data_IF_358097787455
#
_entry.id   IF_358097787455
#
_cell.length_a   1.000
_cell.length_b   1.000
_cell.length_c   1.000
_cell.angle_alpha   90.00
_cell.angle_beta   90.00
_cell.angle_gamma   90.00
#
_symmetry.space_group_name_H-M   'P 1'
#
loop_
_entity.id
_entity.type
_entity.pdbx_description
1 polymer ?
#
# COMPACT_ATOMS: atom_id res chain seq x y z
N UNK A 1 -13.04 -20.09 -17.80
CA UNK A 1 -12.94 -20.36 -16.36
C UNK A 1 -14.38 -19.08 -16.56
N UNK A 2 -14.57 -19.30 -15.26
CA UNK A 2 -16.12 -18.69 -14.57
C UNK A 2 -15.67 -17.25 -14.54
N UNK A 3 -16.49 -15.75 -14.60
CA UNK A 3 -15.92 -14.96 -13.96
C UNK A 3 -17.07 -15.02 -12.40
N UNK A 4 -16.34 -13.65 -11.83
CA UNK A 4 -16.50 -13.67 -10.61
C UNK A 4 -17.60 -13.13 -10.93
N UNK A 5 -18.61 -13.44 -10.03
CA UNK A 5 -19.97 -11.90 -10.01
C UNK A 5 -19.59 -11.09 -8.53
N UNK A 6 -20.32 -9.60 -8.80
CA UNK A 6 -20.33 -8.66 -7.80
C UNK A 6 -20.83 -9.93 -6.60
N UNK A 7 -22.10 -10.45 -6.65
CA UNK A 7 -22.54 -11.77 -5.26
C UNK A 7 -21.47 -12.52 -4.71
N UNK A 8 -20.18 -12.98 -5.75
CA UNK A 8 -19.69 -14.04 -4.84
C UNK A 8 -18.81 -13.23 -5.12
N UNK A 9 -18.08 -11.86 -4.85
CA UNK A 9 -17.30 -11.12 -4.08
C UNK A 9 -17.71 -10.83 -3.02
N UNK A 10 -19.40 -10.46 -2.80
CA UNK A 10 -19.94 -10.07 -1.43
C UNK A 10 -19.82 -11.13 -0.51
N UNK A 11 -20.06 -12.44 -0.88
CA UNK A 11 -19.82 -14.12 -0.27
C UNK A 11 -18.17 -13.89 0.45
N UNK A 12 -17.22 -13.47 -0.26
CA UNK A 12 -15.92 -13.45 -0.15
C UNK A 12 -15.48 -11.68 1.23
N UNK A 13 -15.87 -11.09 0.43
CA UNK A 13 -15.39 -9.51 1.11
C UNK A 13 -15.69 -8.96 2.50
N UNK A 14 -17.59 -9.44 2.75
CA UNK A 14 -18.06 -9.42 4.03
C UNK A 14 -17.49 -10.03 5.24
N UNK A 15 -17.54 -11.41 4.85
CA UNK A 15 -16.37 -12.17 5.98
C UNK A 15 -15.14 -11.69 6.37
N UNK A 16 -14.83 -11.55 5.54
CA UNK A 16 -13.31 -10.97 5.23
C UNK A 16 -12.76 -9.51 6.35
N UNK A 17 -13.46 -8.42 5.74
CA UNK A 17 -13.56 -7.84 6.77
C UNK A 17 -14.30 -7.71 7.75
N UNK A 18 -15.33 -8.51 8.57
CA UNK A 18 -15.62 -8.39 9.99
C UNK A 18 -14.45 -9.74 10.24
N UNK A 19 -13.46 -10.18 10.13
CA UNK A 19 -12.57 -10.41 10.29
C UNK A 19 -10.96 -9.62 10.52
N UNK A 20 -11.00 -8.63 9.98
CA UNK A 20 -10.00 -7.67 9.93
C UNK A 20 -10.48 -6.57 11.35
N UNK A 21 -11.58 -6.17 11.39
CA UNK A 21 -11.82 -5.17 12.16
C UNK A 21 -12.93 -6.05 13.46
N UNK A 22 -11.50 -5.51 14.49
CA UNK A 22 -12.27 -5.73 15.95
C UNK A 22 -13.43 -4.69 16.22
N UNK A 23 -13.34 -3.51 15.91
CA UNK A 23 -14.49 -2.05 15.80
C UNK A 23 -13.71 -1.03 14.77
N UNK A 24 -15.04 -0.93 14.04
CA UNK A 24 -14.70 -0.04 13.33
C UNK A 24 -13.87 1.22 13.47
N UNK A 25 -12.66 1.64 13.00
CA UNK A 25 -12.29 3.29 13.97
C UNK A 25 -12.90 4.42 13.10
N UNK A 26 -13.14 5.11 14.25
CA UNK A 26 -13.59 6.54 13.55
C UNK A 26 -12.58 7.46 13.04
N UNK A 27 -13.08 8.05 11.50
CA UNK A 27 -12.45 8.31 10.54
C UNK A 27 -13.29 10.03 10.17
N UNK A 28 -11.92 10.75 10.41
CA UNK A 28 -12.48 12.37 10.42
C UNK A 28 -11.18 13.04 9.68
N UNK A 29 -11.46 13.70 8.76
CA UNK A 29 -9.70 14.59 7.46
C UNK A 29 -9.57 15.45 8.71
N UNK A 30 -8.56 15.52 8.58
CA UNK A 30 -8.23 16.81 9.46
C UNK A 30 -7.89 17.69 8.05
N UNK A 31 -8.66 18.65 7.83
CA UNK A 31 -8.72 19.38 6.51
C UNK A 31 -7.11 20.16 6.86
N UNK A 32 -6.66 20.70 8.10
CA UNK A 32 -5.66 21.43 8.00
C UNK A 32 -4.44 20.92 7.62
N UNK A 33 -4.22 19.57 8.26
CA UNK A 33 -2.99 18.42 7.91
C UNK A 33 -3.02 18.21 6.22
N UNK A 34 -4.16 17.87 6.33
CA UNK A 34 -4.23 17.77 4.44
C UNK A 34 -3.91 19.27 3.53
N UNK A 35 -3.81 20.13 4.11
CA UNK A 35 -3.46 21.35 3.16
C UNK A 35 -2.50 21.20 3.84
N UNK A 36 -1.52 21.04 4.69
CA UNK A 36 -0.22 20.97 4.83
C UNK A 36 0.89 19.67 3.92
N UNK A 37 0.27 18.43 3.84
CA UNK A 37 0.75 17.65 3.00
C UNK A 37 1.05 18.37 1.42
N UNK A 38 -0.91 18.94 1.10
CA UNK A 38 -0.76 19.38 -0.43
C UNK A 38 0.64 20.90 -0.69
N UNK A 39 0.64 21.24 0.45
CA UNK A 39 1.98 22.73 0.35
C UNK A 39 2.92 22.03 0.26
N UNK A 40 3.37 20.95 1.30
CA UNK A 40 4.75 20.24 1.01
C UNK A 40 4.99 19.44 -0.07
N UNK A 41 4.23 18.72 -0.60
CA UNK A 41 3.83 17.85 -2.04
C UNK A 41 3.91 18.76 -3.64
N UNK A 42 3.32 19.79 -3.09
CA UNK A 42 3.42 21.07 -4.56
C UNK A 42 4.67 21.42 -4.70
N UNK A 43 5.57 21.34 -4.06
CA UNK A 43 7.39 21.78 -4.10
C UNK A 43 7.90 20.76 -5.06
N UNK A 44 7.12 19.44 -5.23
CA UNK A 44 7.58 18.22 -6.11
C UNK A 44 7.52 18.69 -7.81
N UNK A 45 6.88 19.61 -8.15
CA UNK A 45 7.05 20.20 -9.40
C UNK A 45 6.12 19.88 -10.63
N UNK A 46 5.08 18.99 -9.86
CA UNK A 46 3.88 18.18 -10.60
C UNK A 46 3.02 19.32 -11.00
N UNK A 47 1.89 19.07 -12.18
CA UNK A 47 0.85 19.90 -12.31
C UNK A 47 0.00 19.98 -10.90
N UNK A 48 -0.98 20.67 -10.57
CA UNK A 48 -1.95 20.95 -9.60
C UNK A 48 -2.74 19.48 -9.55
N UNK A 49 -2.84 19.23 -10.63
CA UNK A 49 -4.33 18.33 -10.33
C UNK A 49 -3.59 17.09 -9.99
N UNK A 50 -2.76 16.55 -10.21
CA UNK A 50 -1.77 15.41 -9.59
C UNK A 50 -1.48 15.92 -8.32
N UNK A 51 -0.73 16.75 -7.67
CA UNK A 51 -0.62 16.98 -6.28
C UNK A 51 -1.78 17.22 -5.48
N UNK A 52 -2.80 17.55 -5.72
CA UNK A 52 -3.65 17.46 -5.40
C UNK A 52 -4.24 15.79 -5.08
N UNK A 53 -4.77 15.58 -6.22
CA UNK A 53 -5.17 13.93 -5.82
C UNK A 53 -4.17 13.07 -5.40
N UNK A 54 -2.53 13.23 -5.34
CA UNK A 54 -1.88 12.54 -4.57
C UNK A 54 -1.36 12.80 -3.09
N UNK A 55 -1.81 13.81 -2.92
CA UNK A 55 -1.32 14.72 -1.06
C UNK A 55 -2.76 14.13 -0.77
N UNK A 56 -3.78 14.30 -1.38
CA UNK A 56 -5.43 13.58 -0.90
C UNK A 56 -4.94 12.25 -0.18
N UNK A 57 -4.71 11.54 -1.26
CA UNK A 57 -4.47 9.73 -0.99
C UNK A 57 -3.48 9.79 0.38
N UNK A 58 -1.86 10.66 0.23
CA UNK A 58 -1.14 10.37 0.95
C UNK A 58 -1.34 10.72 2.24
N UNK A 59 -2.01 11.92 2.90
CA UNK A 59 -2.86 12.41 3.85
C UNK A 59 -3.57 11.05 4.50
N UNK A 60 -4.94 10.83 3.98
CA UNK A 60 -5.77 9.38 4.39
C UNK A 60 -4.90 8.98 4.88
N UNK A 61 -3.73 8.52 3.69
CA UNK A 61 -3.05 6.80 4.47
C UNK A 61 -2.05 6.92 5.42
N UNK A 62 -1.64 8.12 5.73
CA UNK A 62 -0.86 8.63 7.48
C UNK A 62 -2.02 9.28 8.53
N UNK A 63 -3.11 9.11 8.00
CA UNK A 63 -4.28 8.92 9.35
C UNK A 63 -4.55 8.05 10.11
N UNK A 64 -5.01 7.11 8.73
CA UNK A 64 -5.58 5.97 8.64
C UNK A 64 -4.64 4.36 9.21
N UNK A 65 -3.79 4.64 8.88
CA UNK A 65 -2.16 3.77 8.96
C UNK A 65 -1.47 4.01 10.57
N UNK A 66 -1.17 5.41 10.63
CA UNK A 66 -0.76 6.08 11.95
C UNK A 66 -1.52 6.57 12.39
N UNK A 67 -2.46 6.32 13.20
CA UNK A 67 -3.24 7.15 14.33
C UNK A 67 -2.73 7.50 15.47
N UNK A 68 -2.05 7.06 16.02
CA UNK A 68 -0.86 7.32 17.15
C UNK A 68 0.22 8.01 16.71
N UNK A 69 1.05 7.98 15.53
CA UNK A 69 1.98 8.73 14.87
C UNK A 69 1.69 10.43 15.33
N UNK A 70 2.23 10.98 15.81
CA UNK A 70 2.34 12.42 15.95
C UNK A 70 3.27 13.39 14.82
N UNK A 71 2.57 14.78 14.57
CA UNK A 71 3.61 15.11 13.96
C UNK A 71 4.86 15.99 14.67
N UNK A 72 6.03 16.23 14.22
CA UNK A 72 6.44 16.43 12.58
C UNK A 72 6.30 15.20 12.18
N UNK A 73 6.40 13.60 12.37
CA UNK A 73 6.57 12.53 11.90
C UNK A 73 5.57 12.15 10.43
N UNK A 74 4.69 12.63 11.50
CA UNK A 74 3.26 12.34 10.43
C UNK A 74 2.86 12.61 9.19
N UNK A 75 3.06 14.25 9.24
CA UNK A 75 3.88 14.88 8.17
C UNK A 75 4.41 14.13 7.19
N UNK A 76 5.96 14.24 7.44
CA UNK A 76 6.81 13.00 6.90
C UNK A 76 6.36 12.13 6.09
N UNK A 77 5.65 11.17 7.01
CA UNK A 77 5.38 10.23 6.56
C UNK A 77 4.15 10.38 5.11
N UNK A 78 3.48 11.05 5.23
CA UNK A 78 2.54 11.87 4.32
C UNK A 78 2.79 12.12 3.26
N UNK A 79 3.88 12.84 3.27
CA UNK A 79 4.39 13.63 1.92
C UNK A 79 5.46 12.64 1.55
N UNK A 80 6.10 11.95 2.00
CA UNK A 80 6.41 10.88 1.35
C UNK A 80 5.81 9.34 0.87
N UNK A 81 4.92 9.23 1.22
CA UNK A 81 3.74 8.48 0.98
C UNK A 81 2.77 8.80 -0.33
N UNK A 82 2.65 10.34 -0.44
CA UNK A 82 2.33 10.93 -1.55
C UNK A 82 3.42 11.34 -2.69
N UNK A 83 4.58 11.12 -2.35
CA UNK A 83 5.52 10.78 -3.56
C UNK A 83 5.27 9.60 -4.33
N UNK A 84 5.17 8.23 -3.10
CA UNK A 84 5.42 7.03 -3.73
C UNK A 84 3.89 6.83 -4.96
N UNK A 85 2.69 7.38 -4.50
CA UNK A 85 1.14 7.28 -4.52
C UNK A 85 1.01 8.06 -6.31
N UNK A 86 1.63 8.74 -6.05
CA UNK A 86 2.09 9.51 -7.44
C UNK A 86 3.05 9.00 -8.80
N UNK A 87 3.85 8.20 -8.86
CA UNK A 87 4.31 7.47 -8.99
C UNK A 87 3.41 6.29 -9.87
N UNK A 88 2.61 5.26 -9.67
CA UNK A 88 1.55 5.18 -10.13
C UNK A 88 1.02 5.52 -11.35
N UNK A 89 0.64 6.64 -10.90
CA UNK A 89 -0.06 7.21 -12.14
C UNK A 89 0.76 8.05 -13.25
N UNK A 90 2.19 9.01 -12.59
CA UNK A 90 2.56 10.11 -13.86
C UNK A 90 3.58 9.08 -14.43
N UNK A 91 4.48 7.56 -13.86
CA UNK A 91 4.76 6.77 -14.54
C UNK A 91 4.53 6.19 -15.93
N UNK A 92 2.83 6.61 -15.70
CA UNK A 92 2.60 6.48 -17.41
C UNK A 92 2.68 7.11 -18.51
N UNK A 93 3.40 7.94 -18.27
CA UNK A 93 3.78 9.55 -19.32
C UNK A 93 5.53 8.53 -19.30
N UNK A 94 5.61 8.67 -20.64
CA UNK A 94 6.66 7.96 -20.94
C UNK A 94 8.43 9.00 -21.26
N UNK A 95 7.80 10.36 -21.22
CA UNK A 95 9.05 11.29 -21.15
C UNK A 95 9.18 11.53 -19.74
N UNK A 96 8.41 11.81 -18.76
CA UNK A 96 8.63 11.47 -17.06
C UNK A 96 9.55 10.33 -16.87
N UNK A 97 8.61 9.41 -16.90
CA UNK A 97 9.01 7.83 -16.64
C UNK A 97 10.97 7.70 -17.21
N UNK A 98 11.11 8.33 -18.85
CA UNK A 98 12.94 8.68 -19.15
C UNK A 98 13.63 9.15 -17.88
N UNK A 99 12.88 10.59 -17.72
CA UNK A 99 13.78 11.02 -16.56
C UNK A 99 13.86 10.62 -14.99
N UNK A 100 12.85 9.88 -14.89
CA UNK A 100 13.12 8.86 -13.35
C UNK A 100 14.09 7.65 -13.56
N UNK A 101 14.57 6.92 -14.64
CA UNK A 101 15.53 6.13 -14.61
C UNK A 101 16.64 6.62 -14.21
N UNK A 102 17.28 8.41 -14.38
CA UNK A 102 18.11 8.79 -13.54
C UNK A 102 17.99 8.83 -11.85
N UNK A 103 17.24 7.92 -11.28
CA UNK A 103 17.30 7.76 -9.78
C UNK A 103 18.16 7.40 -9.11
N UNK A 104 18.90 6.10 -9.77
CA UNK A 104 20.39 5.48 -8.94
C UNK A 104 21.79 7.12 -9.50
N UNK A 105 21.49 7.20 -10.57
CA UNK A 105 22.53 8.25 -10.62
C UNK A 105 22.61 9.42 -9.74
N UNK A 106 21.25 9.80 -9.40
CA UNK A 106 21.50 11.05 -8.18
C UNK A 106 21.18 10.60 -6.97
N UNK A 107 21.31 9.23 -6.70
CA UNK A 107 21.37 8.56 -5.19
C UNK A 107 23.08 8.37 -5.12
N UNK A 108 23.25 8.32 -6.02
CA UNK A 108 25.14 8.37 -5.91
C UNK A 108 25.47 9.46 -6.25
N UNK A 109 24.82 10.63 -6.13
CA UNK A 109 25.43 11.91 -5.99
C UNK A 109 25.22 12.28 -6.97
N UNK A 110 24.80 12.27 -8.31
CA UNK A 110 24.34 12.95 -9.38
C UNK A 110 23.93 14.35 -8.92
N UNK A 111 23.37 15.42 -9.85
CA UNK A 111 22.73 16.56 -9.71
C UNK A 111 21.43 16.35 -10.66
N UNK A 112 20.22 16.59 -10.70
CA UNK A 112 19.14 16.65 -11.01
C UNK A 112 18.65 17.77 -11.59
N UNK A 113 17.76 18.40 -12.38
CA UNK A 113 17.18 19.48 -12.48
C UNK A 113 15.51 19.26 -11.84
N UNK A 114 15.43 17.52 -11.97
CA UNK A 114 14.21 17.14 -11.84
C UNK A 114 13.66 17.11 -10.06
N UNK A 115 12.80 18.53 -10.13
CA UNK A 115 12.53 19.24 -8.52
C UNK A 115 11.23 17.37 -7.93
N UNK A 116 10.94 16.81 -8.97
CA UNK A 116 10.29 15.22 -8.06
C UNK A 116 11.38 14.30 -7.38
N UNK A 117 12.62 14.02 -8.33
CA UNK A 117 13.85 13.18 -7.68
C UNK A 117 14.40 13.99 -6.59
N UNK A 118 14.58 15.61 -6.52
CA UNK A 118 15.01 15.88 -5.55
C UNK A 118 14.17 15.53 -4.31
N UNK A 119 12.38 15.95 -4.44
CA UNK A 119 12.01 16.32 -3.40
C UNK A 119 11.64 14.98 -2.62
N UNK A 120 11.70 13.46 -3.81
CA UNK A 120 12.13 12.24 -3.32
C UNK A 120 13.06 12.17 -2.11
N UNK A 121 14.10 12.36 -2.44
CA UNK A 121 15.03 12.27 -1.97
C UNK A 121 15.14 12.82 -0.88
N UNK A 122 14.84 14.07 -0.48
CA UNK A 122 14.54 15.01 0.50
C UNK A 122 13.74 14.40 1.89
N UNK A 123 12.46 14.30 0.86
CA UNK A 123 11.27 13.46 2.17
C UNK A 123 12.03 12.08 2.75
N UNK A 124 12.90 11.06 1.95
CA UNK A 124 13.40 10.17 2.74
C UNK A 124 14.66 10.72 3.74
N UNK A 125 15.22 11.36 2.89
CA UNK A 125 16.25 12.26 4.27
C UNK A 125 15.47 12.53 5.32
N UNK A 126 14.63 12.88 5.37
CA UNK A 126 13.58 13.95 6.85
C UNK A 126 12.88 12.58 7.52
N UNK A 127 12.49 11.64 6.74
CA UNK A 127 12.05 10.06 7.82
C UNK A 127 13.01 9.72 7.89
N UNK A 128 14.58 9.49 7.80
CA UNK A 128 15.12 8.79 8.16
C UNK A 128 15.94 9.30 9.64
N UNK A 129 15.36 10.56 10.14
CA UNK A 129 15.77 11.45 11.24
C UNK A 129 15.00 10.67 12.40
N UNK A 130 14.11 9.73 12.27
CA UNK A 130 13.09 9.29 13.25
C UNK A 130 13.32 7.88 13.81
N UNK A 131 14.00 7.29 12.39
CA UNK A 131 14.15 5.38 12.25
C UNK A 131 15.60 5.35 12.60
N UNK A 132 15.87 4.31 13.37
CA UNK A 132 17.12 3.51 13.63
C UNK A 132 17.56 3.35 12.08
N UNK A 133 18.84 3.37 12.04
CA UNK A 133 19.73 3.23 10.69
C UNK A 133 19.08 1.96 9.86
N UNK A 134 18.71 0.41 10.48
CA UNK A 134 18.24 -0.25 10.05
C UNK A 134 17.25 -0.15 9.15
N UNK A 135 15.89 0.03 10.00
CA UNK A 135 14.73 0.22 9.56
C UNK A 135 14.33 1.66 8.42
N UNK A 136 15.48 2.55 8.29
CA UNK A 136 15.79 3.56 7.52
C UNK A 136 15.99 2.94 6.08
N UNK A 137 16.93 2.27 6.68
CA UNK A 137 17.64 1.31 5.17
C UNK A 137 16.60 0.69 4.58
N UNK A 138 16.12 -0.16 4.89
CA UNK A 138 14.70 -0.41 4.41
C UNK A 138 13.61 0.03 3.84
N UNK A 139 13.61 1.45 4.46
CA UNK A 139 12.59 1.95 4.26
C UNK A 139 12.75 2.63 2.30
N UNK A 140 14.46 3.53 2.88
CA UNK A 140 14.52 3.70 1.32
C UNK A 140 15.35 2.42 0.10
N UNK A 141 15.19 1.32 0.73
CA UNK A 141 15.14 -0.11 -0.40
C UNK A 141 14.75 -0.82 -0.89
N UNK A 142 12.77 0.03 -0.10
CA UNK A 142 11.72 -0.52 -0.30
C UNK A 142 11.29 0.39 -1.53
N UNK A 143 11.53 1.69 -1.38
CA UNK A 143 11.46 3.14 -1.76
C UNK A 143 12.09 2.98 -3.60
N UNK A 144 13.37 2.40 -3.36
CA UNK A 144 14.36 1.60 -4.26
C UNK A 144 13.44 0.79 -5.62
N UNK A 145 12.77 -0.11 -4.65
CA UNK A 145 12.21 -1.11 -5.02
C UNK A 145 10.72 -0.79 -5.64
N UNK A 146 10.44 0.33 -5.66
CA UNK A 146 8.99 0.88 -5.86
C UNK A 146 9.09 1.59 -6.94
N UNK A 147 10.31 2.29 -6.83
CA UNK A 147 10.43 3.35 -8.70
C UNK A 147 10.54 2.41 -9.84
N UNK A 148 11.75 1.61 -9.02
CA UNK A 148 12.36 0.62 -10.03
C UNK A 148 11.47 -0.73 -10.92
N UNK A 149 10.62 -0.80 -10.08
CA UNK A 149 9.11 -2.02 -10.54
C UNK A 149 8.04 -0.83 -11.40
N UNK A 150 7.69 0.04 -10.25
CA UNK A 150 7.09 0.88 -11.61
C UNK A 150 7.11 1.53 -12.75
N UNK A 151 8.28 1.60 -13.09
CA UNK A 151 8.86 1.69 -14.67
C UNK A 151 8.98 0.21 -15.13
N UNK A 152 9.12 -0.46 -14.48
CA UNK A 152 9.38 -1.30 -15.69
C UNK A 152 8.19 -2.33 -15.75
N UNK A 153 6.95 -2.55 -15.03
CA UNK A 153 5.37 -2.38 -15.34
C UNK A 153 5.43 -1.56 -16.10
N UNK A 154 5.48 -0.30 -16.10
CA UNK A 154 4.87 0.70 -17.01
C UNK A 154 5.59 0.48 -18.67
N UNK A 155 6.53 0.10 -18.87
CA UNK A 155 7.60 -0.28 -20.21
C UNK A 155 7.12 -1.71 -21.00
N UNK A 156 6.56 -2.91 -19.68
CA UNK A 156 5.84 -4.29 -20.18
C UNK A 156 4.75 -3.65 -20.37
N UNK A 157 3.52 -2.90 -20.12
CA UNK A 157 2.31 -2.80 -20.35
C UNK A 157 2.52 -1.52 -22.21
N UNK A 158 3.78 -1.07 -22.49
CA UNK A 158 3.71 -0.05 -23.90
C UNK A 158 4.12 -1.29 -24.53
N UNK A 159 4.93 -1.97 -24.09
CA UNK A 159 5.66 -3.19 -25.01
C UNK A 159 4.29 -4.08 -25.64
N UNK A 160 3.18 -3.98 -24.61
CA UNK A 160 2.55 -5.36 -24.75
C UNK A 160 2.87 -6.76 -24.54
N UNK A 161 4.31 -6.77 -23.85
CA UNK A 161 4.64 -8.17 -23.18
C UNK A 161 4.48 -8.05 -22.22
N UNK A 162 3.83 -9.22 -21.76
CA UNK A 162 3.20 -9.98 -20.66
C UNK A 162 4.41 -10.89 -19.79
N UNK A 163 4.60 -10.84 -18.44
CA UNK A 163 5.21 -11.59 -18.09
C UNK A 163 4.74 -12.94 -18.35
N UNK A 164 6.47 -14.06 -18.95
CA UNK A 164 6.39 -15.65 -19.31
C UNK A 164 5.79 -15.97 -17.76
N UNK A 165 4.62 -16.77 -17.62
CA UNK A 165 4.31 -17.19 -15.94
C UNK A 165 3.87 -18.98 -16.51
N UNK A 166 4.63 -19.78 -16.01
CA UNK A 166 4.13 -20.70 -15.73
C UNK A 166 3.48 -21.87 -14.16
N UNK A 167 3.43 -22.94 -14.47
CA UNK A 167 3.76 -23.70 -13.38
C UNK A 167 4.95 -23.41 -12.31
N UNK A 168 5.67 -23.81 -13.30
CA UNK A 168 7.50 -23.28 -12.73
C UNK A 168 7.96 -22.13 -11.97
N UNK A 169 7.03 -20.89 -12.47
CA UNK A 169 7.46 -19.67 -11.91
C UNK A 169 6.37 -19.16 -10.86
N UNK A 170 6.13 -20.23 -9.46
CA UNK A 170 4.98 -20.03 -8.93
C UNK A 170 5.33 -19.37 -7.63
N UNK A 171 6.43 -18.58 -7.31
CA UNK A 171 6.35 -17.60 -6.31
C UNK A 171 6.56 -16.36 -7.10
N UNK A 172 6.41 -16.17 -8.10
CA UNK A 172 6.59 -14.67 -9.04
C UNK A 172 5.53 -14.04 -8.88
N UNK A 173 4.41 -13.90 -9.04
CA UNK A 173 3.33 -13.36 -8.35
C UNK A 173 3.36 -12.77 -6.84
N UNK A 174 4.27 -13.01 -5.96
CA UNK A 174 4.25 -13.10 -4.63
C UNK A 174 5.37 -11.65 -4.79
N UNK A 175 6.56 -12.43 -5.09
CA UNK A 175 7.81 -11.33 -5.30
C UNK A 175 7.69 -9.92 -6.14
N UNK A 176 6.67 -10.08 -7.62
CA UNK A 176 6.22 -9.03 -7.98
C UNK A 176 5.80 -8.32 -6.88
N UNK A 177 4.59 -8.83 -6.57
CA UNK A 177 3.71 -8.09 -5.16
C UNK A 177 4.47 -7.29 -4.09
N UNK A 178 5.27 -7.97 -3.85
CA UNK A 178 6.18 -7.50 -2.92
C UNK A 178 7.17 -5.90 -3.20
N UNK A 179 7.29 -5.80 -4.43
CA UNK A 179 8.11 -5.11 -5.44
C UNK A 179 6.66 -3.80 -5.15
N UNK A 180 6.18 -3.83 -5.83
CA UNK A 180 5.17 -3.13 -5.98
C UNK A 180 4.18 -2.87 -5.09
N UNK A 181 3.89 -3.06 -3.89
CA UNK A 181 3.23 -2.60 -2.74
C UNK A 181 3.78 -2.01 -1.64
N UNK A 182 5.40 -2.17 -1.72
CA UNK A 182 6.09 -1.44 -0.51
C UNK A 182 5.96 -1.52 0.77
N UNK A 183 5.14 -3.07 1.00
CA UNK A 183 5.09 -3.15 2.52
C UNK A 183 5.76 -3.19 3.47
N UNK A 184 7.30 -3.62 3.28
CA UNK A 184 7.88 -3.03 4.14
C UNK A 184 8.43 -2.22 5.00
N UNK A 185 8.55 -0.72 3.91
CA UNK A 185 8.16 0.79 4.12
C UNK A 185 6.99 0.68 4.94
N UNK A 186 5.93 0.39 5.10
CA UNK A 186 5.03 0.62 5.84
C UNK A 186 4.61 0.13 6.98
N UNK A 187 5.64 -1.02 7.02
CA UNK A 187 5.66 -1.88 8.29
C UNK A 187 6.26 -1.49 8.94
N UNK A 188 7.17 -0.81 8.81
CA UNK A 188 8.68 -0.06 9.58
C UNK A 188 7.98 1.37 10.00
N UNK A 189 7.26 1.81 9.19
CA UNK A 189 6.87 3.17 9.57
C UNK A 189 6.21 3.52 11.16
N UNK A 190 5.55 1.90 11.55
CA UNK A 190 4.86 1.98 12.49
C UNK A 190 5.91 2.00 13.94
N UNK A 191 6.95 1.99 13.51
CA UNK A 191 8.08 1.87 14.62
C UNK A 191 8.97 2.45 14.72
N UNK A 192 8.83 3.98 15.19
CA UNK A 192 9.76 5.07 15.17
C UNK A 192 10.59 4.49 16.18
N UNK A 193 12.11 5.37 16.37
CA UNK A 193 13.02 4.95 16.76
C UNK A 193 13.45 4.95 18.16
N UNK A 194 12.20 5.07 18.97
CA UNK A 194 11.62 4.87 20.12
C UNK A 194 11.42 3.49 20.67
N UNK A 195 10.92 2.79 20.03
CA UNK A 195 11.16 1.44 19.64
C UNK A 195 12.51 0.05 19.74
N UNK A 196 12.41 -0.72 20.36
CA UNK A 196 13.02 -1.19 20.28
C UNK A 196 13.07 -2.48 18.90
N UNK A 197 14.00 -2.69 18.10
CA UNK A 197 13.43 -3.20 16.78
C UNK A 197 13.71 -4.96 16.88
N UNK A 198 13.87 -5.37 18.30
CA UNK A 198 13.91 -7.10 18.63
C UNK A 198 12.13 -7.08 18.99
N UNK A 199 11.71 -5.89 19.79
CA UNK A 199 10.20 -6.26 20.27
C UNK A 199 9.71 -6.54 18.83
N UNK A 200 9.64 -5.73 17.78
CA UNK A 200 8.47 -5.46 16.58
C UNK A 200 9.10 -6.37 14.95
N UNK A 201 10.52 -6.30 14.84
CA UNK A 201 11.39 -6.96 14.12
C UNK A 201 10.01 -8.29 13.07
N UNK A 202 10.60 -9.39 14.49
CA UNK A 202 9.85 -10.55 13.94
C UNK A 202 8.27 -10.30 13.68
N UNK A 203 7.41 -9.31 13.34
CA UNK A 203 6.48 -9.07 12.92
C UNK A 203 5.79 -8.34 11.62
N UNK A 204 7.11 -7.66 11.42
CA UNK A 204 7.52 -6.90 9.73
C UNK A 204 7.28 -8.06 8.68
N UNK A 205 7.12 -8.82 8.75
CA UNK A 205 7.10 -9.76 7.37
C UNK A 205 6.01 -9.86 7.54
N UNK A 206 4.58 -10.23 8.52
CA UNK A 206 3.38 -10.69 8.56
C UNK A 206 2.42 -8.97 8.28
N UNK A 207 3.46 -7.74 8.82
CA UNK A 207 2.60 -6.30 8.24
C UNK A 207 3.11 -5.92 7.00
N UNK A 208 4.11 -6.34 6.67
CA UNK A 208 4.25 -5.91 4.79
C UNK A 208 3.58 -6.93 4.14
N UNK A 209 3.35 -8.23 4.44
CA UNK A 209 2.51 -8.88 3.55
C UNK A 209 0.76 -8.56 3.58
N UNK A 210 0.41 -7.77 5.01
CA UNK A 210 -0.96 -7.58 4.93
C UNK A 210 -1.17 -6.48 4.03
N UNK A 211 0.10 -5.33 3.48
CA UNK A 211 -0.29 -4.20 2.72
C UNK A 211 -0.63 -5.25 1.07
N UNK A 212 0.16 -6.30 0.91
CA UNK A 212 -0.43 -6.35 -0.01
C UNK A 212 -1.11 -7.12 -0.08
N UNK A 213 -1.73 -8.15 0.55
CA UNK A 213 -2.75 -9.12 0.81
C UNK A 213 -3.86 -8.98 0.80
N UNK A 214 -4.27 -7.19 1.55
CA UNK A 214 -5.48 -6.97 1.59
C UNK A 214 -5.94 -6.11 0.98
N UNK A 215 -4.86 -5.49 0.14
CA UNK A 215 -4.58 -4.52 -1.38
C UNK A 215 -5.62 -5.55 -2.16
N UNK A 216 -4.87 -6.35 -2.51
CA UNK A 216 -5.44 -7.35 -3.87
C UNK A 216 -7.04 -7.95 -3.23
N UNK A 217 -7.13 -8.31 -2.02
CA UNK A 217 -8.55 -9.18 -1.63
C UNK A 217 -9.65 -7.56 -1.93
N UNK A 218 -9.45 -6.23 -1.62
CA UNK A 218 -10.50 -5.32 -1.80
C UNK A 218 -10.45 -4.83 -2.73
N UNK A 219 -9.23 -4.51 -3.66
CA UNK A 219 -9.12 -4.58 -4.81
C UNK A 219 -9.79 -5.00 -6.49
N UNK A 220 -9.67 -6.23 -5.88
CA UNK A 220 -10.67 -7.63 -6.82
C UNK A 220 -11.62 -7.06 -7.63
N UNK A 221 -12.43 -6.31 -6.81
CA UNK A 221 -13.97 -5.72 -7.28
C UNK A 221 -13.69 -5.30 -8.18
N UNK A 222 -12.85 -3.76 -8.58
CA UNK A 222 -12.48 -3.10 -9.41
C UNK A 222 -11.80 -3.34 -10.90
N UNK A 223 -11.01 -4.45 -9.99
CA UNK A 223 -9.89 -4.84 -11.15
C UNK A 223 -10.44 -6.24 -11.80
N UNK A 224 -11.20 -6.72 -11.45
CA UNK A 224 -11.38 -8.10 -12.00
C UNK A 224 -12.78 -8.27 -12.18
N UNK A 225 -13.74 -7.96 -11.15
CA UNK A 225 -15.21 -8.10 -11.60
C UNK A 225 -15.76 -6.92 -12.31
N UNK A 226 -15.63 -5.83 -12.07
CA UNK A 226 -15.69 -4.55 -12.82
C UNK A 226 -15.04 -4.14 -13.67
N UNK A 227 -13.91 -4.49 -13.74
CA UNK A 227 -12.19 -4.43 -14.87
C UNK A 227 -12.06 -5.61 -15.33
N UNK A 228 -10.99 -5.39 -16.33
CA UNK A 228 -10.29 -6.52 -16.57
C UNK A 228 -8.42 -6.10 -16.54
N UNK A 229 -8.43 -5.82 -15.79
CA UNK A 229 -6.79 -5.28 -15.21
C UNK A 229 -5.79 -7.38 -15.59
N UNK A 230 -4.90 -6.92 -16.12
CA UNK A 230 -4.38 -8.65 -16.37
C UNK A 230 -3.21 -8.65 -15.74
N UNK A 231 -2.53 -7.71 -14.89
CA UNK A 231 -1.32 -7.68 -13.94
C UNK A 231 -1.39 -8.03 -12.66
N UNK A 232 -2.62 -8.22 -12.23
CA UNK A 232 -2.95 -8.30 -10.82
C UNK A 232 -2.43 -9.60 -10.37
N UNK A 233 -2.08 -9.86 -8.95
CA UNK A 233 -1.60 -11.26 -8.02
C UNK A 233 -2.79 -12.27 -8.58
N UNK A 234 -3.68 -12.11 -8.29
CA UNK A 234 -5.13 -12.76 -8.35
C UNK A 234 -5.02 -13.71 -10.23
N UNK A 235 -4.50 -13.06 -11.24
CA UNK A 235 -4.56 -13.07 -12.88
C UNK A 235 -3.61 -14.51 -12.83
N UNK A 236 -2.08 -13.55 -12.05
CA UNK A 236 -0.77 -14.48 -12.11
C UNK A 236 -0.53 -15.71 -11.61
N UNK A 237 -1.84 -15.93 -10.13
CA UNK A 237 -1.71 -16.92 -9.65
C UNK A 237 -2.42 -17.82 -10.19
N UNK A 238 -3.74 -17.40 -11.30
CA UNK A 238 -4.31 -18.61 -11.91
C UNK A 238 -3.71 -19.00 -12.90
N UNK A 239 -3.10 -18.20 -13.42
CA UNK A 239 -1.56 -18.90 -14.32
C UNK A 239 -0.78 -20.09 -14.07
N UNK A 240 -0.41 -19.67 -12.90
CA UNK A 240 1.06 -20.08 -12.26
C UNK A 240 -0.04 -21.10 -11.31
N UNK A 241 -1.06 -21.25 -10.98
CA UNK A 241 -1.24 -22.78 -9.89
C UNK A 241 -2.46 -23.62 -10.83
N UNK A 242 -2.81 -23.01 -11.64
CA UNK A 242 -3.99 -23.35 -12.72
C UNK A 242 -5.19 -23.62 -11.97
N UNK A 243 -5.51 -22.55 -10.86
CA UNK A 243 -6.88 -22.32 -10.42
C UNK A 243 -7.49 -21.04 -11.06
N UNK A 244 -8.73 -21.12 -10.97
CA UNK A 244 -9.85 -20.12 -10.73
C UNK A 244 -9.45 -18.69 -10.21
N UNK A 245 -10.11 -17.34 -10.82
CA UNK A 245 -9.84 -16.18 -10.08
C UNK A 245 -10.58 -16.35 -8.83
N UNK A 246 -12.22 -16.84 -8.85
CA UNK A 246 -12.63 -17.77 -7.55
C UNK A 246 -11.79 -18.32 -6.24
N UNK A 247 -10.84 -19.08 -6.70
CA UNK A 247 -10.18 -19.95 -6.01
C UNK A 247 -8.60 -19.49 -5.65
N UNK A 248 -8.18 -18.38 -6.71
CA UNK A 248 -7.29 -17.45 -5.92
C UNK A 248 -7.92 -16.14 -5.47
N UNK A 249 -9.14 -15.70 -5.36
CA UNK A 249 -9.18 -14.65 -4.57
C UNK A 249 -9.40 -15.64 -2.94
N UNK A 250 -10.10 -16.23 -3.01
CA UNK A 250 -10.67 -17.14 -1.57
C UNK A 250 -8.99 -17.50 -1.09
N UNK A 251 -7.98 -17.75 -1.61
CA UNK A 251 -6.84 -17.94 -1.01
C UNK A 251 -5.81 -16.81 -0.65
N UNK A 252 -6.06 -15.64 -1.29
CA UNK A 252 -5.62 -14.37 -1.11
C UNK A 252 -5.89 -13.68 0.08
N UNK A 253 -7.38 -14.12 0.63
CA UNK A 253 -8.48 -13.43 1.83
C UNK A 253 -7.75 -14.71 3.19
N UNK A 254 -7.66 -15.94 2.66
CA UNK A 254 -6.95 -16.97 3.60
C UNK A 254 -5.80 -16.35 4.37
N UNK A 255 -4.86 -16.06 3.48
CA UNK A 255 -3.65 -16.08 3.51
C UNK A 255 -3.01 -14.42 4.03
N UNK A 256 -4.00 -13.97 4.33
CA UNK A 256 -3.88 -12.16 4.91
C UNK A 256 -5.00 -12.59 6.22
N UNK A 257 -6.07 -13.22 6.45
CA UNK A 257 -6.22 -13.39 7.66
C UNK A 257 -5.49 -14.38 8.57
N UNK A 258 -4.50 -15.48 7.80
CA UNK A 258 -3.30 -15.91 9.01
C UNK A 258 -2.22 -14.68 9.14
N UNK A 259 -1.90 -14.06 8.53
CA UNK A 259 -1.28 -12.89 8.94
C UNK A 259 -1.48 -11.78 9.79
N UNK A 260 -3.02 -11.39 9.68
CA UNK A 260 -3.96 -11.00 10.69
C UNK A 260 -3.48 -11.81 12.61
N UNK A 261 -4.24 -12.86 11.99
CA UNK A 261 -3.93 -13.72 13.66
C UNK A 261 -2.65 -13.57 14.03
N UNK A 262 -1.66 -14.48 13.74
CA UNK A 262 -0.34 -14.63 13.67
C UNK A 262 -0.03 -13.36 14.04
N UNK A 263 0.17 -12.37 13.91
CA UNK A 263 0.36 -11.06 14.15
C UNK A 263 -0.17 -10.91 15.53
N UNK A 264 -1.39 -10.96 16.05
CA UNK A 264 -2.50 -10.44 17.21
C UNK A 264 -2.27 -12.00 18.01
N UNK A 265 -1.57 -12.54 17.47
CA UNK A 265 -0.91 -13.99 18.91
C UNK A 265 0.56 -13.69 19.27
N UNK A 266 1.24 -13.29 17.66
CA UNK A 266 2.58 -12.41 18.20
C UNK A 266 2.66 -11.64 19.28
N UNK A 267 1.60 -10.94 19.28
CA UNK A 267 1.50 -9.47 20.27
C UNK A 267 0.65 -9.87 21.73
N UNK A 268 -0.02 -10.97 22.31
CA UNK A 268 -0.30 -11.68 23.43
C UNK A 268 0.34 -11.13 24.13
N UNK A 269 0.30 -10.29 25.38
CA UNK A 269 0.63 -9.74 26.78
C UNK A 269 1.20 -7.94 26.04
N UNK A 270 1.45 -7.89 25.23
CA UNK A 270 2.11 -6.84 24.63
C UNK A 270 0.77 -5.65 24.47
N UNK A 271 0.57 -5.00 25.25
CA UNK A 271 -0.59 -4.46 24.81
C UNK A 271 -0.25 -3.41 24.04
N UNK A 272 0.77 -2.58 24.13
CA UNK A 272 1.30 -1.65 23.18
C UNK A 272 1.85 -2.03 21.91
N UNK A 273 2.28 -2.97 21.78
CA UNK A 273 2.23 -3.54 20.20
C UNK A 273 1.52 -4.39 19.88
N UNK A 274 0.00 -4.68 20.68
CA UNK A 274 -1.00 -5.18 19.75
C UNK A 274 -2.08 -4.05 19.64
N UNK A 275 -2.10 -2.35 20.40
CA UNK A 275 -2.43 -1.50 19.43
C UNK A 275 -1.71 -0.93 18.72
N UNK A 276 -0.82 -1.05 18.53
CA UNK A 276 0.09 -0.04 17.22
C UNK A 276 -0.09 -1.20 15.81
N UNK A 277 0.12 -2.77 16.51
CA UNK A 277 -0.20 -3.54 14.99
C UNK A 277 -2.11 -3.50 14.47
N UNK A 278 -2.92 -3.49 15.84
CA UNK A 278 -4.21 -3.34 15.18
C UNK A 278 -4.63 -1.90 15.08
N UNK A 279 -3.91 -0.83 14.96
CA UNK A 279 -4.37 0.32 14.28
C UNK A 279 -3.70 0.38 12.82
N UNK A 280 -2.69 -0.37 12.59
CA UNK A 280 -1.98 -1.03 11.06
C UNK A 280 -3.08 -1.43 10.58
N UNK A 281 -3.49 -2.59 10.93
CA UNK A 281 -4.50 -3.48 10.40
C UNK A 281 -5.31 -2.56 9.82
N UNK A 282 -6.64 -2.04 11.04
CA UNK A 282 -7.59 -1.88 11.14
C UNK A 282 -7.93 -0.14 10.38
N UNK A 283 -7.03 0.14 9.97
CA UNK A 283 -6.57 1.55 9.58
C UNK A 283 -6.29 1.69 7.95
N UNK A 284 -5.51 0.42 7.67
CA UNK A 284 -5.57 0.33 6.20
C UNK A 284 -7.11 -0.67 5.69
N UNK A 285 -7.69 -1.13 6.19
CA UNK A 285 -8.18 -1.49 6.32
C UNK A 285 -9.47 -0.56 6.00
N UNK A 286 -9.78 0.13 6.90
CA UNK A 286 -10.57 1.70 6.66
C UNK A 286 -10.13 2.70 5.65
N UNK A 287 -8.82 2.97 5.45
CA UNK A 287 -8.68 3.89 4.34
C UNK A 287 -9.30 3.23 2.73
N UNK A 288 -9.48 1.79 2.70
CA UNK A 288 -10.26 1.56 1.58
C UNK A 288 -11.93 1.68 1.33
N UNK A 289 -12.18 1.80 2.79
CA UNK A 289 -13.88 1.85 2.75
C UNK A 289 -13.91 3.65 2.69
N UNK A 290 -13.02 4.70 2.83
CA UNK A 290 -12.90 5.94 2.77
C UNK A 290 -12.56 5.93 1.25
N UNK A 291 -12.10 5.41 0.44
CA UNK A 291 -11.99 5.90 -1.40
C UNK A 291 -12.90 5.38 -1.78
N UNK A 292 -13.28 5.95 -2.96
CA UNK A 292 -14.46 5.37 -3.87
C UNK A 292 -13.78 4.92 -4.76
N UNK A 293 -12.66 4.76 -5.12
CA UNK A 293 -11.74 4.20 -5.91
C UNK A 293 -11.93 2.57 -6.23
N UNK A 294 -12.68 1.61 -4.97
CA UNK A 294 -12.27 0.32 -4.70
C UNK A 294 -13.71 0.10 -4.98
N UNK A 295 -14.65 1.06 -4.88
CA UNK A 295 -16.21 0.50 -5.24
C UNK A 295 -16.96 -0.15 -4.57
N UNK A 296 -16.46 -0.58 -3.11
CA UNK A 296 -16.95 -0.81 -2.18
C UNK A 296 -18.54 -0.55 -1.74
N UNK A 297 -18.99 1.22 -1.58
CA UNK A 297 -19.93 1.34 -1.50
C UNK A 297 -21.44 0.95 -2.33
N UNK A 298 -20.82 0.37 -3.46
CA UNK A 298 -21.94 -0.88 -4.30
C UNK A 298 -22.18 -1.83 -3.76
N UNK A 299 -21.68 -2.51 -2.33
CA UNK A 299 -22.24 -3.53 -1.80
C UNK A 299 -23.18 -2.59 -0.11
N UNK A 300 -23.38 -1.41 -0.23
CA UNK A 300 -24.03 -0.91 0.88
C UNK A 300 -22.87 -0.09 1.70
N UNK A 301 -23.88 0.31 2.71
CA UNK A 301 -23.40 1.24 4.22
C UNK A 301 -22.38 -0.18 4.97
N UNK A 302 -21.44 -0.06 4.69
CA UNK A 302 -20.39 -1.13 5.87
C UNK A 302 -20.76 -0.54 7.05
N UNK A 303 -20.93 0.53 7.44
CA UNK A 303 -21.49 0.27 9.04
C UNK A 303 -22.11 -0.43 9.71
N UNK A 304 -23.28 -0.91 8.48
CA UNK A 304 -24.49 -1.99 8.92
C UNK A 304 -23.79 -2.94 8.65
N UNK A 305 -22.60 -3.62 8.28
CA UNK A 305 -21.94 -4.66 8.71
C UNK A 305 -21.32 -5.31 9.57
N UNK A 306 -21.06 -4.24 10.67
CA UNK A 306 -20.54 -4.39 11.97
C UNK A 306 -21.93 -4.05 12.85
N UNK A 307 -22.96 -4.17 12.80
CA UNK A 307 -24.32 -3.96 13.73
C UNK A 307 -24.75 -1.90 13.86
N UNK A 308 -23.94 -1.87 13.12
CA UNK A 308 -24.23 -0.18 13.32
C UNK A 308 -25.71 0.31 13.30
N UNK A 309 -26.48 0.57 13.70
CA UNK A 309 -28.09 0.82 13.98
C UNK A 309 -27.66 2.68 13.98
N UNK A 310 -28.34 3.23 12.80
CA UNK A 310 -29.15 3.80 12.57
C UNK A 310 -29.90 4.10 11.52
#
# INVERSE_FOLDING_TARGET
>A
MTTVTPDDFFKIISPFLKEVFLDLPPYHKDEAFHQEVFDEFKLSGLPEDVVRTSSEAGAVVAECFYPSIKDPLRLSIAVRTTYIFSLDNICTDASFRDQMKSYRSVFFGQSTDLKFLNGLYTSLEDLSKYYETFAGDIIMKSVMDYVSINILEEEQKERKDDFMLSSSTSMFPDFLRQKSAIGEAYAFLNFPGSWNVASYFPLIPDMAAIVDRLNDVVSFYKESVLGNEAGTWVRQTCVCLGVSEYEAIEIRAAQCLDCIRRLRGACQGDVKLLKRVNEFIQGYALYHLCLDRYKLGDFGNYEAWFGGEK
#
